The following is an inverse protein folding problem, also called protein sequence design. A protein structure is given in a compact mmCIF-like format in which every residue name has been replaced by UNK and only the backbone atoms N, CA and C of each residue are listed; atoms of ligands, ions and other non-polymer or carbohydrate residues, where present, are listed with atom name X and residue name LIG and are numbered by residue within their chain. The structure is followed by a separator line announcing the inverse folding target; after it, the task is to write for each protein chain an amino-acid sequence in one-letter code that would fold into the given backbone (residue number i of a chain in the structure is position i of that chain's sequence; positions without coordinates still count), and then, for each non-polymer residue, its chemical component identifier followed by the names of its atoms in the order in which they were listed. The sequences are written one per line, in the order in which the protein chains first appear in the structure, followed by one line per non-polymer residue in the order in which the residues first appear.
data_IF_734988085441
#
_entry.id   IF_734988085441
#
_cell.length_a   1.000
_cell.length_b   1.000
_cell.length_c   1.000
_cell.angle_alpha   90.00
_cell.angle_beta   90.00
_cell.angle_gamma   90.00
#
_symmetry.space_group_name_H-M   'P 1'
#
loop_
_entity.id
_entity.type
_entity.pdbx_description
1 polymer ?
#
# COMPACT_ATOMS: atom_id res chain seq x y z
N UNK A 1 1.37 -13.61 25.55
CA UNK A 1 0.96 -15.28 25.68
C UNK A 1 2.44 -15.89 26.38
N UNK A 2 1.14 -16.84 27.30
CA UNK A 2 1.94 -17.96 27.37
C UNK A 2 1.98 -19.04 26.53
N UNK A 3 3.18 -19.67 25.74
CA UNK A 3 3.20 -20.51 24.58
C UNK A 3 2.19 -21.39 24.61
N UNK A 4 1.10 -21.85 24.48
CA UNK A 4 0.93 -23.38 24.35
C UNK A 4 1.37 -24.13 23.45
N UNK A 5 2.22 -25.20 23.99
CA UNK A 5 2.83 -25.62 22.74
C UNK A 5 1.98 -26.71 21.73
N UNK A 6 0.81 -26.25 21.50
CA UNK A 6 -0.09 -26.66 20.81
C UNK A 6 -0.42 -26.18 19.37
N UNK A 7 0.26 -24.72 18.96
CA UNK A 7 0.17 -23.87 18.00
C UNK A 7 0.91 -23.99 16.98
N UNK A 8 0.42 -24.71 15.59
CA UNK A 8 1.21 -25.16 14.28
C UNK A 8 2.09 -23.91 14.09
N UNK A 9 3.74 -24.71 14.05
CA UNK A 9 4.59 -23.61 13.44
C UNK A 9 4.94 -23.04 14.68
N UNK A 10 4.65 -22.60 15.95
CA UNK A 10 4.93 -21.46 16.92
C UNK A 10 6.37 -21.62 17.46
N UNK A 11 7.33 -22.74 17.17
CA UNK A 11 8.50 -22.47 17.66
C UNK A 11 9.35 -22.04 16.26
N UNK A 12 9.17 -21.99 15.26
CA UNK A 12 9.96 -21.32 13.99
C UNK A 12 9.06 -19.96 14.00
N UNK A 13 7.93 -19.46 14.25
CA UNK A 13 7.58 -18.63 14.64
C UNK A 13 8.02 -17.30 15.76
N UNK A 14 8.19 -18.61 16.51
CA UNK A 14 9.29 -17.35 17.78
C UNK A 14 10.59 -17.24 17.59
N UNK A 15 11.54 -18.50 16.71
CA UNK A 15 12.39 -18.15 15.84
C UNK A 15 12.90 -16.49 15.18
N UNK A 16 12.00 -16.60 14.06
CA UNK A 16 11.35 -15.68 13.55
C UNK A 16 11.46 -14.48 13.54
N UNK A 17 10.63 -14.21 15.20
CA UNK A 17 10.20 -13.23 15.77
C UNK A 17 11.45 -12.49 16.49
N UNK A 18 12.47 -13.65 16.76
CA UNK A 18 13.83 -13.18 17.57
C UNK A 18 14.51 -12.40 16.36
N UNK A 19 14.49 -13.56 15.51
CA UNK A 19 15.58 -12.58 14.01
C UNK A 19 14.91 -11.42 13.45
N UNK A 20 13.73 -10.52 13.44
CA UNK A 20 12.98 -9.64 13.25
C UNK A 20 13.46 -8.55 14.32
N UNK A 21 13.47 -9.03 15.49
CA UNK A 21 13.43 -8.33 16.69
C UNK A 21 15.55 -7.73 17.01
N UNK A 22 16.01 -8.62 16.30
CA UNK A 22 17.51 -8.32 16.48
C UNK A 22 17.96 -7.76 14.75
N UNK A 23 16.99 -7.39 14.17
CA UNK A 23 17.52 -6.86 12.79
C UNK A 23 17.96 -7.70 12.01
N UNK A 24 18.11 -9.15 12.55
CA UNK A 24 19.16 -9.84 10.93
C UNK A 24 19.16 -9.81 9.77
N UNK A 25 19.72 -10.07 8.98
CA UNK A 25 20.16 -10.21 7.54
C UNK A 25 19.38 -10.98 6.66
N UNK A 26 18.74 -10.61 5.81
CA UNK A 26 17.78 -11.58 5.24
C UNK A 26 18.10 -13.50 5.03
N UNK A 27 19.45 -13.16 4.60
CA UNK A 27 20.04 -14.73 4.89
C UNK A 27 19.63 -15.85 6.16
N UNK A 28 19.59 -15.08 6.62
CA UNK A 28 19.20 -16.05 7.89
C UNK A 28 17.50 -15.88 8.81
N UNK A 29 16.64 -15.50 7.86
CA UNK A 29 15.36 -15.74 7.49
C UNK A 29 15.38 -17.59 6.88
N UNK A 30 16.18 -17.73 5.66
CA UNK A 30 15.80 -18.45 4.97
C UNK A 30 15.66 -20.34 5.51
N UNK A 31 16.45 -20.52 6.73
CA UNK A 31 16.77 -21.60 7.08
C UNK A 31 15.60 -22.10 7.73
N UNK A 32 14.47 -20.96 8.30
CA UNK A 32 13.87 -21.51 9.15
C UNK A 32 12.31 -21.36 8.19
N UNK A 33 12.60 -20.49 7.15
CA UNK A 33 11.43 -20.43 6.19
C UNK A 33 11.38 -22.08 5.47
N UNK A 34 12.36 -22.64 5.47
CA UNK A 34 12.49 -23.82 4.80
C UNK A 34 11.96 -24.58 5.53
N UNK A 35 12.79 -24.80 6.96
CA UNK A 35 11.68 -25.71 8.03
C UNK A 35 10.30 -25.62 8.09
N UNK A 36 9.63 -24.41 8.18
CA UNK A 36 8.05 -24.46 7.98
C UNK A 36 7.49 -25.32 6.62
N UNK A 37 8.48 -24.85 5.37
CA UNK A 37 7.97 -25.60 4.37
C UNK A 37 7.98 -26.69 4.48
N UNK A 38 9.13 -27.47 4.67
CA UNK A 38 8.75 -29.01 5.04
C UNK A 38 8.27 -29.54 5.82
N UNK A 39 7.70 -28.75 7.02
CA UNK A 39 6.40 -29.46 8.26
C UNK A 39 5.14 -28.92 7.70
N UNK A 40 5.17 -28.02 6.51
CA UNK A 40 4.10 -27.47 6.08
C UNK A 40 3.83 -29.07 4.91
N UNK A 41 4.60 -28.99 4.39
CA UNK A 41 4.39 -30.63 3.37
C UNK A 41 4.28 -31.79 3.90
N UNK A 42 4.62 -31.95 4.99
CA UNK A 42 4.66 -33.32 5.76
C UNK A 42 2.53 -33.24 6.35
N UNK A 43 2.38 -32.30 6.49
CA UNK A 43 1.15 -31.48 6.95
C UNK A 43 -0.27 -31.44 5.96
N UNK A 44 0.56 -32.03 4.81
CA UNK A 44 -0.47 -31.64 3.70
C UNK A 44 -1.13 -29.92 3.37
N UNK A 45 -0.39 -29.17 3.91
CA UNK A 45 -0.69 -27.65 3.93
C UNK A 45 0.15 -27.43 2.43
N UNK A 46 -0.52 -26.44 1.85
CA UNK A 46 0.85 -25.26 1.14
C UNK A 46 1.60 -24.79 1.39
N UNK A 47 3.16 -25.01 1.58
CA UNK A 47 4.00 -24.40 2.16
C UNK A 47 4.28 -23.14 1.92
N UNK A 48 3.87 -22.48 0.38
CA UNK A 48 4.70 -21.41 0.73
C UNK A 48 3.30 -20.25 1.22
N UNK A 49 2.05 -20.75 1.13
CA UNK A 49 0.73 -20.02 2.18
C UNK A 49 1.45 -20.03 3.62
N UNK A 50 1.65 -21.10 3.93
CA UNK A 50 2.16 -21.53 5.44
C UNK A 50 3.42 -20.78 6.02
N UNK A 51 4.32 -20.63 5.56
CA UNK A 51 5.14 -19.56 5.27
C UNK A 51 5.21 -18.74 5.26
N UNK A 52 4.46 -18.19 4.46
CA UNK A 52 3.88 -16.69 4.40
C UNK A 52 3.16 -16.37 5.62
N UNK A 53 1.99 -17.25 6.28
CA UNK A 53 1.46 -16.52 6.85
C UNK A 53 2.33 -16.44 8.43
N UNK A 54 2.95 -17.92 8.71
CA UNK A 54 4.16 -17.32 9.64
C UNK A 54 5.05 -15.92 9.99
N UNK A 55 5.23 -16.04 8.53
CA UNK A 55 5.96 -14.82 8.30
C UNK A 55 5.67 -13.32 8.33
N UNK A 56 4.07 -13.30 8.11
CA UNK A 56 3.85 -12.00 8.10
C UNK A 56 3.09 -11.70 9.87
N UNK A 57 2.95 -13.04 10.56
CA UNK A 57 2.61 -12.83 11.72
C UNK A 57 3.86 -12.26 12.16
N UNK A 58 4.79 -13.04 12.42
CA UNK A 58 5.79 -12.79 12.98
C UNK A 58 6.57 -11.27 12.98
N UNK A 59 6.05 -10.53 11.74
CA UNK A 59 6.51 -9.25 11.14
C UNK A 59 5.37 -7.95 12.07
N UNK A 60 4.07 -8.33 12.09
CA UNK A 60 3.01 -8.04 12.86
C UNK A 60 3.43 -7.93 14.16
N UNK A 61 3.65 -9.08 14.86
CA UNK A 61 4.03 -9.00 16.45
C UNK A 61 5.54 -8.78 16.90
N UNK A 62 6.34 -8.43 15.85
CA UNK A 62 7.52 -8.10 16.22
C UNK A 62 7.36 -6.25 16.22
N UNK A 63 6.67 -5.81 15.22
CA UNK A 63 6.15 -4.54 15.03
C UNK A 63 5.38 -3.59 15.99
N UNK A 64 4.35 -4.84 16.63
CA UNK A 64 3.00 -4.59 17.47
C UNK A 64 2.98 -3.38 18.36
N UNK A 65 4.37 -2.73 18.94
CA UNK A 65 4.53 -1.78 19.67
C UNK A 65 3.57 -0.24 19.44
N UNK A 66 4.11 -0.50 17.94
CA UNK A 66 3.08 1.36 17.14
C UNK A 66 3.49 0.77 16.09
N UNK A 67 2.48 1.28 14.85
CA UNK A 67 1.98 1.80 13.82
C UNK A 67 3.72 1.97 12.78
N UNK A 68 4.39 3.10 13.26
CA UNK A 68 5.59 2.93 13.18
C UNK A 68 6.55 1.79 13.18
N UNK A 69 6.69 0.74 13.82
CA UNK A 69 7.48 -0.46 14.52
C UNK A 69 7.21 -1.33 13.48
N UNK A 70 5.84 -1.39 13.67
CA UNK A 70 5.60 -2.41 11.79
C UNK A 70 5.46 -2.30 10.78
N UNK A 71 6.12 -1.01 10.59
CA UNK A 71 5.95 -0.12 8.87
C UNK A 71 7.78 -0.53 9.23
N UNK A 72 8.57 -0.26 9.89
CA UNK A 72 9.85 -0.57 9.85
C UNK A 72 10.38 -1.54 10.16
N UNK A 73 9.03 -2.69 10.47
CA UNK A 73 10.00 -3.98 10.34
C UNK A 73 9.52 -4.46 8.91
N UNK A 74 8.34 -3.85 8.37
CA UNK A 74 8.09 -4.08 6.90
C UNK A 74 9.39 -3.33 5.99
N UNK A 75 10.00 -2.48 5.91
CA UNK A 75 10.89 -1.82 5.22
C UNK A 75 11.90 -2.77 5.05
N UNK A 76 12.57 -3.61 5.94
CA UNK A 76 13.49 -3.88 6.48
C UNK A 76 13.44 -5.63 5.80
N UNK A 77 12.20 -6.15 5.70
CA UNK A 77 11.49 -7.42 5.37
C UNK A 77 10.83 -7.63 3.54
N UNK A 78 10.86 -6.36 2.78
CA UNK A 78 9.80 -6.00 1.83
C UNK A 78 10.66 -7.08 0.66
N UNK A 79 11.82 -6.98 0.45
CA UNK A 79 12.22 -8.19 -0.35
C UNK A 79 11.92 -9.23 -0.38
N UNK A 80 11.88 -9.81 0.73
CA UNK A 80 11.54 -11.34 1.01
C UNK A 80 9.75 -11.36 0.83
N UNK A 81 9.14 -9.89 1.61
CA UNK A 81 7.82 -10.00 1.81
C UNK A 81 7.36 -10.28 0.02
N UNK A 82 7.80 -9.59 -0.64
CA UNK A 82 7.51 -9.30 -2.61
C UNK A 82 7.83 -10.79 -2.68
N UNK A 83 8.71 -11.01 -3.01
CA UNK A 83 9.15 -12.41 -3.48
C UNK A 83 7.90 -13.27 -3.31
N UNK A 84 7.58 -13.76 -1.78
CA UNK A 84 6.91 -14.66 -1.57
C UNK A 84 5.44 -14.36 -1.53
N UNK A 85 5.04 -13.11 -1.95
CA UNK A 85 3.86 -12.73 -2.02
C UNK A 85 3.57 -12.59 -4.01
N UNK A 86 4.46 -12.77 -3.99
CA UNK A 86 4.51 -12.52 -6.35
C UNK A 86 4.35 -14.22 -6.39
N UNK A 87 5.00 -15.05 -5.74
CA UNK A 87 5.09 -16.94 -5.58
C UNK A 87 3.45 -17.45 -6.33
N UNK A 88 3.04 -16.62 -5.72
CA UNK A 88 1.48 -17.08 -6.06
C UNK A 88 0.31 -16.12 -5.62
N UNK A 89 -1.19 -16.10 -6.37
CA UNK A 89 -2.10 -15.26 -5.77
C UNK A 89 -2.98 -15.98 -4.37
N UNK A 90 -2.37 -17.18 -3.94
CA UNK A 90 -2.88 -17.69 -3.11
C UNK A 90 -1.88 -16.95 -1.51
N UNK A 91 -0.67 -16.96 -1.70
CA UNK A 91 0.54 -16.34 -1.37
C UNK A 91 0.01 -15.06 -0.67
N UNK A 92 -0.10 -13.60 -1.52
CA UNK A 92 -1.22 -12.40 -1.78
C UNK A 92 -2.07 -12.40 -0.73
N UNK A 93 -3.12 -13.34 -0.96
CA UNK A 93 -4.39 -13.74 -0.10
C UNK A 93 -4.05 -13.95 1.41
N UNK A 94 -3.41 -14.58 1.84
CA UNK A 94 -2.42 -14.97 2.80
C UNK A 94 -2.13 -13.85 3.61
N UNK A 95 -0.84 -13.12 2.62
CA UNK A 95 -0.66 -11.76 3.51
C UNK A 95 -1.55 -10.63 3.86
N UNK A 96 -2.95 -10.72 2.83
CA UNK A 96 -3.63 -10.04 3.73
C UNK A 96 -4.34 -10.25 4.68
N UNK A 97 -5.03 -11.71 4.77
CA UNK A 97 -5.60 -12.82 5.88
C UNK A 97 -4.59 -12.18 7.30
N UNK A 98 -3.42 -12.76 7.45
CA UNK A 98 -2.20 -12.49 8.39
C UNK A 98 -2.46 -10.87 9.04
N UNK A 99 -2.19 -10.04 8.43
CA UNK A 99 -2.61 -8.80 8.70
C UNK A 99 -3.89 -8.39 9.48
N UNK A 100 -5.31 -8.72 8.17
CA UNK A 100 -6.54 -8.81 8.96
C UNK A 100 -6.34 -9.31 9.93
N UNK A 101 -6.55 -10.60 10.34
CA UNK A 101 -6.28 -11.33 11.81
C UNK A 101 -5.76 -11.12 12.67
N UNK A 102 -4.42 -10.81 12.82
CA UNK A 102 -3.64 -10.26 13.88
C UNK A 102 -3.82 -8.69 14.29
N UNK A 103 -4.72 -8.04 13.44
CA UNK A 103 -5.31 -6.70 13.88
C UNK A 103 -6.36 -6.33 13.86
N UNK A 104 -7.35 -7.52 14.08
CA UNK A 104 -8.70 -7.90 14.09
C UNK A 104 -9.47 -6.98 15.23
N UNK A 105 -8.43 -6.67 16.43
CA UNK A 105 -9.17 -5.69 17.14
C UNK A 105 -8.86 -4.27 16.96
N UNK A 106 -7.91 -3.88 16.06
CA UNK A 106 -7.79 -2.84 15.31
C UNK A 106 -7.34 -2.25 13.68
N UNK A 107 -9.03 -2.40 13.49
CA UNK A 107 -8.67 -2.75 11.64
C UNK A 107 -8.43 -1.22 11.13
N UNK A 108 -7.73 -0.07 11.77
CA UNK A 108 -7.80 0.87 11.55
C UNK A 108 -6.24 0.97 11.19
N UNK A 109 -5.09 0.02 11.88
CA UNK A 109 -3.94 -0.42 11.50
C UNK A 109 -4.05 -1.42 10.70
N UNK A 110 -4.60 -2.23 10.59
CA UNK A 110 -4.69 -3.61 9.39
C UNK A 110 -4.53 -2.91 7.99
N UNK A 111 -5.20 -1.43 7.92
CA UNK A 111 -5.69 -1.09 6.70
C UNK A 111 -4.78 -0.09 6.49
N UNK A 112 -3.63 0.76 7.13
CA UNK A 112 -2.63 1.63 7.27
C UNK A 112 -1.54 0.52 7.00
N UNK A 113 -1.55 -0.84 7.16
CA UNK A 113 -0.49 -1.95 7.16
C UNK A 113 -0.70 -2.30 5.42
N UNK A 114 -1.92 -2.67 5.25
CA UNK A 114 -2.43 -2.78 3.83
C UNK A 114 -1.67 -1.53 2.77
N UNK A 115 -2.63 -0.79 2.85
CA UNK A 115 -1.93 0.50 2.46
C UNK A 115 -0.73 0.57 1.90
N UNK A 116 0.71 0.54 3.07
CA UNK A 116 1.68 0.15 2.81
C UNK A 116 2.01 -0.79 1.98
N UNK A 117 1.85 -2.03 1.60
CA UNK A 117 2.06 -2.93 1.14
C UNK A 117 1.44 -2.39 -0.22
N UNK A 118 0.40 -2.08 -0.82
CA UNK A 118 0.18 -1.34 -1.54
C UNK A 118 0.74 -0.37 -2.49
N UNK A 119 1.53 0.42 -1.48
CA UNK A 119 3.12 1.02 -1.85
C UNK A 119 3.58 0.57 -2.35
N UNK A 120 4.08 -0.39 -1.73
CA UNK A 120 5.18 -1.76 -2.44
C UNK A 120 5.38 -2.25 -3.39
N UNK A 121 3.86 -2.64 -4.00
CA UNK A 121 3.45 -3.33 -4.88
C UNK A 121 3.72 -4.86 -4.52
N UNK A 122 3.60 -4.71 -3.43
CA UNK A 122 3.19 -6.51 -2.28
C UNK A 122 2.03 -7.15 -3.07
N UNK A 123 1.03 -6.16 -2.73
CA UNK A 123 -0.24 -6.53 -2.98
C UNK A 123 -0.38 -4.84 -4.07
N UNK A 124 -1.24 -6.07 -4.92
CA UNK A 124 -1.83 -5.41 -5.68
C UNK A 124 -3.62 -4.84 -5.67
N UNK A 125 -4.18 -3.87 -6.27
CA UNK A 125 -5.37 -3.61 -6.01
C UNK A 125 -6.10 -4.33 -6.36
N UNK A 126 -6.23 -5.42 -7.83
CA UNK A 126 -7.19 -6.73 -7.80
C UNK A 126 -7.06 -7.60 -6.77
N UNK A 127 -5.76 -7.65 -6.15
CA UNK A 127 -5.78 -8.75 -4.93
C UNK A 127 -6.67 -8.28 -4.00
N UNK A 128 -6.52 -7.07 -3.16
CA UNK A 128 -7.44 -6.37 -2.62
C UNK A 128 -8.94 -6.84 -2.73
N UNK A 129 -9.67 -6.45 -3.89
CA UNK A 129 -10.69 -6.75 -4.01
C UNK A 129 -11.22 -8.42 -4.35
N UNK A 130 -10.82 -8.97 -4.49
CA UNK A 130 -10.32 -10.78 -4.79
C UNK A 130 -10.46 -11.54 -3.28
N UNK A 131 -9.60 -10.92 -2.49
CA UNK A 131 -9.58 -11.30 -0.85
C UNK A 131 -11.06 -10.69 -0.56
N UNK A 132 -11.43 -9.24 -0.71
CA UNK A 132 -12.17 -8.71 0.15
C UNK A 132 -13.92 -9.25 -0.52
N UNK A 133 -13.67 -9.28 -1.77
CA UNK A 133 -15.25 -9.50 -2.20
C UNK A 133 -15.37 -10.86 -2.81
N UNK A 134 -13.97 -10.97 -3.58
CA UNK A 134 -14.32 -13.05 -4.30
C UNK A 134 -14.00 -13.75 -3.17
N UNK A 135 -15.07 -15.02 -3.49
CA UNK A 135 -15.15 -16.34 -2.96
C UNK A 135 -14.39 -17.09 -3.25
N UNK A 136 -13.29 -16.96 -3.87
CA UNK A 136 -12.17 -17.62 -5.15
C UNK A 136 -11.69 -18.55 -3.87
N UNK A 137 -10.80 -18.11 -2.83
CA UNK A 137 -10.23 -18.15 -2.17
C UNK A 137 -10.75 -19.57 -0.67
N UNK A 138 -10.10 -20.71 0.23
CA UNK A 138 -10.97 -20.84 1.30
C UNK A 138 -9.91 -19.74 2.35
N UNK A 139 -8.97 -19.09 1.96
CA UNK A 139 -8.42 -17.98 2.59
C UNK A 139 -9.08 -16.40 2.58
N UNK A 140 -9.91 -16.65 1.79
CA UNK A 140 -10.44 -15.38 1.82
C UNK A 140 -11.16 -14.56 2.86
N UNK A 141 -11.06 -13.43 2.94
CA UNK A 141 -11.96 -12.36 4.20
C UNK A 141 -13.41 -12.22 4.25
N UNK A 142 -13.71 -13.10 2.99
CA UNK A 142 -15.01 -12.90 2.14
C UNK A 142 -16.11 -13.43 3.80
N UNK A 143 -15.88 -14.59 4.02
CA UNK A 143 -16.42 -14.98 5.14
C UNK A 143 -18.07 -15.38 4.57
N UNK A 144 -18.29 -16.03 3.57
CA UNK A 144 -19.50 -15.97 2.82
C UNK A 144 -20.60 -14.83 2.68
N UNK A 145 -20.08 -13.87 2.44
CA UNK A 145 -20.96 -12.15 2.23
C UNK A 145 -20.64 -11.57 3.71
N UNK A 146 -20.34 -12.20 4.72
CA UNK A 146 -20.71 -11.52 6.05
C UNK A 146 -19.27 -10.21 6.13
N UNK A 147 -18.50 -9.96 5.41
CA UNK A 147 -17.46 -8.89 5.06
C UNK A 147 -17.95 -7.91 4.68
N UNK A 148 -19.12 -7.83 3.38
CA UNK A 148 -19.92 -6.59 3.22
C UNK A 148 -21.00 -5.86 4.71
N UNK A 149 -20.84 -6.60 5.27
CA UNK A 149 -21.53 -5.73 6.88
C UNK A 149 -20.31 -5.24 7.37
N UNK A 150 -18.99 -5.23 7.52
CA UNK A 150 -18.17 -4.79 8.36
C UNK A 150 -17.13 -3.50 7.26
N UNK A 151 -17.66 -2.33 8.33
CA UNK A 151 -16.84 -1.05 8.08
C UNK A 151 -16.14 -0.96 7.17
N UNK A 152 -15.23 -1.50 7.93
CA UNK A 152 -13.52 -1.26 7.40
C UNK A 152 -13.29 -2.05 6.55
N UNK A 153 -14.27 -3.36 5.62
CA UNK A 153 -13.67 -4.08 4.36
C UNK A 153 -14.15 -3.05 3.76
N UNK A 154 -15.44 -2.39 3.73
CA UNK A 154 -16.01 -1.28 2.85
C UNK A 154 -14.61 0.05 2.85
N UNK A 155 -14.21 0.01 3.86
CA UNK A 155 -13.14 1.20 3.48
C UNK A 155 -12.25 0.81 3.05
N UNK A 156 -11.28 -0.28 2.97
CA UNK A 156 -10.59 -1.57 2.59
C UNK A 156 -10.62 -0.75 0.72
N UNK A 157 -11.97 -1.58 0.54
CA UNK A 157 -12.03 -1.16 -1.16
C UNK A 157 -12.23 0.09 -1.71
N UNK A 158 -12.91 1.20 -0.78
CA UNK A 158 -12.68 2.95 -1.09
C UNK A 158 -11.30 3.19 -0.86
N UNK A 159 -10.28 2.86 -0.14
CA UNK A 159 -9.34 3.53 -0.02
C UNK A 159 -7.98 3.33 -1.55
N UNK A 160 -8.58 1.78 -1.71
CA UNK A 160 -7.89 1.30 -2.79
C UNK A 160 -8.38 1.94 -4.00
N UNK A 161 -9.36 2.20 -4.19
CA UNK A 161 -10.23 3.35 -5.46
C UNK A 161 -9.87 4.27 -5.40
N UNK A 162 -9.80 4.94 -4.33
CA UNK A 162 -9.46 6.34 -4.27
C UNK A 162 -8.21 6.53 -4.79
N UNK A 163 -7.21 5.61 -4.14
CA UNK A 163 -5.52 5.62 -4.47
C UNK A 163 -5.65 5.62 -5.72
N UNK A 164 -5.78 4.41 -6.55
CA UNK A 164 -5.80 3.99 -7.99
C UNK A 164 -6.55 5.37 -9.04
N UNK A 165 -7.65 6.08 -8.56
CA UNK A 165 -8.44 7.01 -9.37
C UNK A 165 -7.37 8.19 -8.90
N UNK A 166 -6.94 8.40 -8.06
CA UNK A 166 -5.86 9.71 -7.63
C UNK A 166 -4.57 9.85 -8.32
N UNK A 167 -4.19 8.72 -8.62
CA UNK A 167 -3.39 8.41 -9.16
C UNK A 167 -3.43 8.66 -11.07
N UNK A 168 -4.32 7.95 -11.08
CA UNK A 168 -4.74 8.22 -12.91
C UNK A 168 -5.06 9.82 -12.83
N UNK A 169 -5.89 10.82 -12.29
CA UNK A 169 -6.30 11.65 -12.08
C UNK A 169 -5.01 12.78 -11.93
N UNK A 170 -4.05 12.71 -10.89
CA UNK A 170 -2.45 13.23 -11.35
C UNK A 170 -1.70 13.02 -12.49
N UNK A 171 -1.62 12.05 -13.11
CA UNK A 171 -1.26 11.96 -14.65
C UNK A 171 -1.84 12.52 -15.44
N UNK A 172 -3.38 12.46 -15.60
CA UNK A 172 -4.00 13.18 -16.63
C UNK A 172 -3.83 14.79 -16.37
N UNK A 173 -3.45 15.45 -15.23
CA UNK A 173 -3.68 16.84 -15.13
C UNK A 173 -2.57 17.13 -15.08
N UNK A 174 -1.26 16.18 -15.07
CA UNK A 174 -0.25 16.75 -15.70
C UNK A 174 0.01 17.35 -16.99
N UNK A 175 1.04 17.73 -17.63
CA UNK A 175 1.24 18.60 -18.98
C UNK A 175 1.17 17.31 -19.79
N UNK A 176 0.92 17.28 -20.88
CA UNK A 176 0.71 16.69 -21.96
C UNK A 176 1.74 16.19 -22.60
N UNK A 177 2.17 14.31 -22.41
CA UNK A 177 3.77 14.60 -23.64
C UNK A 177 4.26 15.12 -24.20
N UNK A 178 5.23 15.15 -23.78
CA UNK A 178 6.19 15.76 -25.44
C UNK A 178 6.11 14.74 -26.74
N UNK A 179 6.29 15.25 -27.89
CA UNK A 179 6.08 14.30 -29.35
C UNK A 179 7.09 13.66 -29.33
N UNK A 180 8.26 13.41 -28.45
CA UNK A 180 9.46 12.84 -28.80
C UNK A 180 8.82 11.25 -27.68
N UNK A 181 10.27 10.35 -27.77
CA UNK A 181 9.90 8.97 -27.82
C UNK A 181 9.62 8.73 -26.19
N UNK A 182 10.40 9.72 -25.08
CA UNK A 182 10.00 10.04 -23.60
C UNK A 182 8.40 10.38 -23.67
N UNK A 183 7.21 11.25 -24.02
CA UNK A 183 6.55 11.08 -24.46
C UNK A 183 5.29 10.19 -24.54
N UNK A 184 6.24 9.03 -25.64
CA UNK A 184 5.09 7.98 -26.08
C UNK A 184 5.04 6.86 -25.32
N UNK A 185 6.25 6.71 -24.85
CA UNK A 185 6.09 6.15 -23.01
C UNK A 185 5.49 6.28 -22.15
N UNK A 186 5.55 7.52 -22.05
CA UNK A 186 4.37 8.41 -20.91
C UNK A 186 3.10 8.59 -21.14
N UNK A 187 2.68 8.37 -22.41
CA UNK A 187 1.23 8.23 -23.37
C UNK A 187 0.71 7.05 -22.99
N UNK A 188 1.77 5.51 -23.03
CA UNK A 188 1.41 4.75 -22.92
C UNK A 188 1.09 4.19 -21.24
N UNK A 189 2.03 4.91 -20.51
CA UNK A 189 1.83 4.85 -18.86
C UNK A 189 0.53 5.38 -18.81
N UNK A 190 -0.56 6.28 -19.45
CA UNK A 190 -1.34 7.04 -18.75
C UNK A 190 -2.71 5.82 -19.44
N UNK A 191 -2.57 5.51 -20.72
CA UNK A 191 -3.80 4.59 -21.18
C UNK A 191 -3.64 3.28 -20.07
N UNK A 192 -2.30 2.69 -19.55
CA UNK A 192 -2.03 1.60 -19.04
C UNK A 192 -2.77 1.14 -17.72
N UNK A 193 -2.51 2.88 -16.73
CA UNK A 193 -3.10 3.00 -15.25
C UNK A 193 -4.39 3.45 -15.64
N UNK A 194 -5.41 3.90 -16.71
CA UNK A 194 -6.19 3.91 -17.25
C UNK A 194 -7.48 2.88 -17.01
N UNK A 195 -6.61 2.12 -17.65
CA UNK A 195 -6.99 0.69 -18.10
C UNK A 195 -6.97 0.03 -16.84
N UNK A 196 -5.92 -0.11 -15.87
CA UNK A 196 -5.43 -0.24 -14.70
C UNK A 196 -7.00 -0.09 -13.22
N UNK A 197 -7.04 1.17 -13.69
CA UNK A 197 -8.30 1.50 -13.28
C UNK A 197 -9.74 1.26 -13.14
N UNK A 198 -9.93 1.20 -14.95
CA UNK A 198 -10.97 0.35 -15.42
C UNK A 198 -11.50 -0.89 -14.79
N UNK A 199 -10.28 -1.64 -14.88
CA UNK A 199 -10.43 -3.43 -14.71
C UNK A 199 -10.55 -3.36 -13.08
N UNK A 200 -10.41 -2.43 -12.19
CA UNK A 200 -10.35 -2.73 -10.81
C UNK A 200 -12.32 -2.41 -10.71
N UNK A 201 -12.43 -1.08 -11.44
CA UNK A 201 -13.99 -0.97 -11.01
C UNK A 201 -14.60 -2.08 -11.44
N UNK A 202 -14.27 -2.42 -12.94
CA UNK A 202 -15.27 -3.82 -13.13
C UNK A 202 -14.97 -4.83 -12.55
N UNK A 203 -14.00 -5.10 -11.98
CA UNK A 203 -14.08 -6.27 -10.92
C UNK A 203 -14.55 -6.08 -9.71
N UNK A 204 -14.51 -4.95 -9.07
CA UNK A 204 -15.85 -4.78 -7.91
C UNK A 204 -17.13 -4.49 -8.04
N UNK A 205 -17.17 -3.94 -9.23
CA UNK A 205 -18.60 -4.53 -10.06
C UNK A 205 -18.87 -5.54 -10.22
N UNK A 206 -18.87 -6.83 -11.08
CA UNK A 206 -18.77 -8.25 -11.49
C UNK A 206 -18.70 -8.73 -9.46
N UNK A 207 -18.25 -8.77 -8.44
CA UNK A 207 -18.07 -9.09 -7.41
C UNK A 207 -19.31 -8.98 -6.75
N UNK A 208 -19.87 -7.58 -6.66
CA UNK A 208 -20.83 -7.00 -5.99
C UNK A 208 -22.19 -7.53 -6.78
N UNK A 209 -22.25 -7.36 -7.99
CA UNK A 209 -23.34 -8.33 -8.75
C UNK A 209 -23.69 -9.56 -8.38
N UNK A 210 -22.58 -10.56 -7.80
CA UNK A 210 -22.50 -11.97 -7.76
C UNK A 210 -23.28 -12.08 -6.56
N UNK A 211 -22.75 -10.70 -5.59
CA UNK A 211 -23.61 -10.98 -4.33
C UNK A 211 -24.84 -10.49 -4.35
N UNK A 212 -25.37 -9.59 -5.21
CA UNK A 212 -26.80 -8.22 -4.87
C UNK A 212 -27.57 -9.18 -5.42
N UNK A 213 -27.51 -10.18 -7.01
CA UNK A 213 -28.26 -11.22 -7.23
C UNK A 213 -28.33 -12.69 -6.65
N UNK A 214 -27.30 -12.68 -5.53
CA UNK A 214 -27.65 -14.06 -4.85
C UNK A 214 -26.91 -15.35 -5.52
N UNK A 215 -26.29 -14.89 -6.64
CA UNK A 215 -25.78 -15.94 -7.80
C UNK A 215 -24.80 -16.59 -7.33
N UNK A 216 -23.97 -16.05 -6.24
CA UNK A 216 -22.97 -16.73 -4.85
C UNK A 216 -23.62 -17.96 -4.15
N UNK A 217 -24.83 -18.20 -4.46
CA UNK A 217 -25.61 -19.14 -3.90
C UNK A 217 -24.80 -20.64 -3.31
N UNK A 218 -23.77 -20.72 -3.99
CA UNK A 218 -23.32 -22.41 -4.00
C UNK A 218 -22.35 -22.03 -2.51
N UNK A 219 -22.13 -20.93 -2.01
CA UNK A 219 -21.36 -20.49 -0.41
C UNK A 219 -22.39 -20.08 0.74
N UNK A 220 -23.80 -20.20 0.02
CA UNK A 220 -25.10 -19.96 1.19
C UNK A 220 -25.88 -21.59 1.52
N UNK A 221 -24.88 -21.65 2.81
CA UNK A 221 -25.42 -23.20 3.05
C UNK A 221 -26.62 -23.81 3.20
N UNK A 222 -26.98 -24.50 1.92
CA UNK A 222 -28.53 -25.16 2.11
C UNK A 222 -29.47 -24.63 1.91
N UNK A 223 -29.91 -23.55 1.77
CA UNK A 223 -30.71 -22.68 2.27
C UNK A 223 -31.83 -22.35 1.08
N UNK A 224 -33.24 -21.94 1.02
CA UNK A 224 -33.98 -21.62 0.44
C UNK A 224 -33.45 -20.19 -0.49
N UNK A 225 -32.19 -19.46 -0.14
CA UNK A 225 -31.94 -18.30 0.20
C UNK A 225 -32.83 -16.93 0.27
N UNK A 226 -33.82 -17.37 1.63
CA UNK A 226 -34.84 -16.74 2.19
C UNK A 226 -34.08 -16.21 3.71
N UNK A 227 -33.61 -16.71 4.26
CA UNK A 227 -32.58 -16.51 5.99
C UNK A 227 -32.05 -14.86 5.94
N UNK A 228 -32.55 -14.52 7.20
CA UNK A 228 -32.25 -12.86 6.90
C UNK A 228 -31.41 -12.98 7.07
N UNK A 229 -30.12 -13.67 7.36
CA UNK A 229 -28.20 -12.93 6.88
C UNK A 229 -28.10 -13.02 5.68
N UNK A 230 -28.26 -13.82 4.44
CA UNK A 230 -29.17 -14.05 2.88
C UNK A 230 -29.36 -12.63 2.57
N UNK A 231 -30.32 -12.35 2.92
CA UNK A 231 -31.15 -11.18 2.70
C UNK A 231 -30.53 -9.70 2.98
N UNK A 232 -29.84 -9.88 4.02
CA UNK A 232 -28.84 -8.93 4.96
C UNK A 232 -27.60 -8.81 3.78
N UNK A 233 -27.17 -9.70 3.48
CA UNK A 233 -25.58 -9.64 2.50
C UNK A 233 -25.93 -9.17 1.13
N UNK A 234 -27.36 -9.42 0.95
CA UNK A 234 -28.26 -9.40 -0.72
C UNK A 234 -28.18 -7.76 -0.86
N UNK A 235 -28.94 -7.29 0.63
CA UNK A 235 -28.67 -5.87 0.67
C UNK A 235 -27.54 -4.74 0.59
N UNK A 236 -26.46 -5.41 1.25
CA UNK A 236 -25.49 -5.10 1.32
C UNK A 236 -24.71 -4.90 -0.05
N UNK A 237 -25.13 -5.85 -0.59
CA UNK A 237 -24.63 -6.02 -2.23
C UNK A 237 -24.36 -4.91 -3.18
N UNK A 238 -26.23 -5.05 -2.75
CA UNK A 238 -26.90 -3.89 -3.89
C UNK A 238 -26.17 -2.25 -3.51
N UNK A 239 -26.12 -2.01 -1.74
CA UNK A 239 -25.77 -0.76 -1.68
C UNK A 239 -24.75 -0.30 -2.38
N UNK A 240 -23.42 -1.69 -1.87
CA UNK A 240 -21.78 -0.99 -2.01
C UNK A 240 -22.19 -0.85 -3.57
N UNK A 241 -22.99 -2.05 -4.68
CA UNK A 241 -22.63 -1.89 -6.21
C UNK A 241 -23.20 -0.26 -6.64
N UNK A 242 -24.11 0.28 -6.11
CA UNK A 242 -24.77 1.52 -6.71
C UNK A 242 -23.25 2.46 -6.09
N UNK A 243 -22.89 2.07 -4.85
CA UNK A 243 -21.70 3.44 -5.05
C UNK A 243 -20.71 3.28 -5.96
N UNK A 244 -20.00 1.90 -6.13
CA UNK A 244 -19.43 2.09 -7.02
C UNK A 244 -19.20 1.99 -8.57
N UNK A 245 -20.42 1.79 -8.87
CA UNK A 245 -21.20 2.05 -10.21
C UNK A 245 -21.08 3.47 -10.57
N UNK A 246 -21.81 4.31 -9.10
CA UNK A 246 -21.58 5.93 -9.33
C UNK A 246 -20.04 6.17 -9.35
N UNK A 247 -19.31 5.61 -8.39
CA UNK A 247 -17.96 6.40 -8.46
C UNK A 247 -16.96 6.10 -10.15
N UNK A 248 -16.89 4.72 -10.47
CA UNK A 248 -16.64 4.41 -12.03
C UNK A 248 -16.98 5.61 -12.63
N UNK A 249 -18.46 5.76 -13.00
CA UNK A 249 -19.20 7.25 -13.52
C UNK A 249 -18.57 8.19 -13.78
N UNK A 250 -18.06 8.73 -12.60
CA UNK A 250 -17.60 9.91 -11.57
C UNK A 250 -16.50 9.50 -12.73
N UNK A 251 -14.92 8.65 -12.57
CA UNK A 251 -14.19 8.71 -13.43
C UNK A 251 -13.90 8.65 -14.56
N UNK A 252 -14.77 7.72 -15.47
CA UNK A 252 -15.10 7.71 -16.55
C UNK A 252 -15.39 9.23 -17.33
N UNK A 253 -16.34 9.84 -16.58
CA UNK A 253 -16.57 11.53 -16.77
C UNK A 253 -15.18 12.50 -17.15
N UNK A 254 -14.53 11.97 -15.76
CA UNK A 254 -12.99 12.53 -15.80
C UNK A 254 -12.39 12.71 -16.79
N UNK A 255 -12.04 11.53 -16.82
CA UNK A 255 -11.10 10.41 -17.67
C UNK A 255 -11.60 11.57 -18.77
N UNK A 256 -12.72 11.36 -19.56
CA UNK A 256 -13.11 11.95 -20.59
C UNK A 256 -12.83 13.67 -20.92
N UNK A 257 -13.27 13.89 -19.51
CA UNK A 257 -13.01 16.02 -19.63
C UNK A 257 -11.44 16.19 -19.42
N UNK A 258 -10.93 15.34 -19.24
CA UNK A 258 -8.98 15.81 -19.23
C UNK A 258 -8.52 15.30 -20.76
N UNK A 259 -8.79 14.27 -21.30
CA UNK A 259 -8.61 13.83 -22.63
C UNK A 259 -9.23 14.66 -23.71
N UNK A 260 -9.99 15.62 -23.30
CA UNK A 260 -10.37 16.53 -24.31
C UNK A 260 -9.98 18.42 -24.09
N UNK A 261 -8.99 18.36 -22.78
CA UNK A 261 -7.92 19.34 -22.38
C UNK A 261 -8.87 20.47 -21.31
N UNK A 262 -10.01 19.77 -20.66
CA UNK A 262 -10.73 20.60 -19.64
C UNK A 262 -9.73 21.00 -18.26
N UNK A 263 -9.10 20.09 -18.03
CA UNK A 263 -8.24 19.90 -17.20
C UNK A 263 -6.95 20.36 -17.09
N UNK A 264 -6.20 20.27 -17.93
CA UNK A 264 -4.87 20.98 -18.22
C UNK A 264 -4.44 22.15 -17.82
N UNK A 265 -3.78 22.38 -16.73
CA UNK A 265 -3.58 23.47 -15.76
C UNK A 265 -2.43 24.78 -16.96
N UNK A 266 -3.74 25.68 -17.59
CA UNK A 266 -3.21 26.76 -18.11
C UNK A 266 -1.82 27.26 -17.75
N UNK A 267 -0.38 26.96 -18.70
CA UNK A 267 0.95 27.95 -17.82
C UNK A 267 0.10 29.09 -18.49
N UNK A 268 0.75 29.95 -16.94
CA UNK A 268 0.82 31.49 -16.84
C UNK A 268 1.06 32.31 -18.36
N UNK A 269 0.09 32.84 -19.33
CA UNK A 269 0.44 33.67 -19.95
C UNK A 269 0.63 34.84 -20.03
N UNK A 270 1.41 35.18 -18.72
CA UNK A 270 1.69 36.21 -17.89
C UNK A 270 3.10 37.00 -17.47
N UNK A 271 3.99 36.37 -18.50
CA UNK A 271 5.35 36.71 -18.75
C UNK A 271 5.71 37.52 -20.00
N UNK A 272 5.49 38.33 -20.22
CA UNK A 272 5.38 38.77 -21.27
C UNK A 272 4.66 40.13 -21.49
N UNK A 273 5.39 41.24 -20.81
CA UNK A 273 5.27 42.49 -20.39
C UNK A 273 5.48 43.30 -19.04
N UNK A 274 7.35 43.10 -18.97
CA UNK A 274 7.64 44.12 -17.94
C UNK A 274 9.11 44.10 -18.33
N UNK A 275 9.45 44.20 -19.48
CA UNK A 275 10.70 44.70 -19.87
C UNK A 275 11.27 45.48 -20.75
N UNK A 276 10.72 47.06 -20.22
CA UNK A 276 10.79 48.54 -21.16
C UNK A 276 10.68 49.57 -19.90
N UNK A 277 10.84 50.10 -18.97
CA UNK A 277 11.15 51.34 -18.41
C UNK A 277 12.64 51.07 -16.82
N UNK A 278 13.56 50.37 -17.24
CA UNK A 278 14.17 51.01 -16.29
C UNK A 278 15.69 50.78 -16.78
N UNK A 279 15.74 52.23 -18.08
CA UNK A 279 17.28 52.39 -18.07
C UNK A 279 17.70 53.75 -18.33
N UNK A 280 17.25 54.85 -17.22
CA UNK A 280 17.56 55.83 -17.29
C UNK A 280 17.46 56.30 -15.54
N UNK A 281 18.82 56.19 -14.66
CA UNK A 281 18.72 56.85 -13.34
C UNK A 281 19.98 55.31 -12.66
N UNK A 282 21.21 55.37 -12.79
CA UNK A 282 22.17 55.11 -11.85
C UNK A 282 23.30 55.73 -12.21
N UNK A 283 23.72 56.93 -12.37
CA UNK A 283 25.13 57.52 -12.55
C UNK A 283 25.15 58.03 -10.81
N UNK A 284 25.72 58.32 -10.29
CA UNK A 284 26.05 58.94 -9.00
C UNK A 284 26.49 58.13 -7.62
N UNK A 285 27.38 58.50 -7.45
CA UNK A 285 27.95 57.88 -5.49
C UNK A 285 27.85 56.89 -4.94
N UNK A 286 29.06 56.08 -4.78
CA UNK A 286 29.42 55.69 -3.95
C UNK A 286 31.17 54.87 -4.17
N UNK A 287 31.96 55.45 -4.39
CA UNK A 287 33.27 55.04 -4.26
C UNK A 287 34.22 55.39 -2.59
N UNK A 288 34.59 54.43 -2.07
CA UNK A 288 34.91 54.89 -0.74
C UNK A 288 34.73 53.25 0.14
N UNK A 289 35.40 52.66 0.53
CA UNK A 289 37.20 52.63 0.61
C UNK A 289 37.19 51.11 1.12
N UNK A 290 38.37 50.02 0.08
CA UNK A 290 38.62 48.95 0.53
C UNK A 290 40.18 48.58 0.61
N UNK A 291 40.78 49.14 2.08
CA UNK A 291 41.49 47.77 2.37
C UNK A 291 43.07 48.38 2.20
N UNK A 292 44.13 48.13 3.72
CA UNK A 292 45.12 47.56 3.26
C UNK A 292 45.74 47.86 4.67
N UNK A 293 46.79 46.58 4.94
CA UNK A 293 47.59 46.07 6.00
C UNK A 293 47.55 45.86 7.04
N UNK A 294 47.91 45.20 8.24
CA UNK A 294 49.08 43.74 7.53
C UNK A 294 49.58 42.98 9.06
N UNK A 295 50.10 41.72 9.25
CA UNK A 295 51.04 41.32 9.84
C UNK A 295 50.43 41.42 11.40
N UNK A 296 50.64 40.07 11.65
CA UNK A 296 51.98 39.89 12.86
C UNK A 296 51.17 38.71 14.02
N UNK A 297 51.64 37.60 14.11
CA UNK A 297 52.57 36.57 15.18
C UNK A 297 51.66 36.49 16.14
N UNK A 298 52.29 35.19 17.00
CA UNK A 298 52.10 34.85 18.47
C UNK A 298 51.25 33.93 18.50
N UNK A 299 51.88 32.54 18.27
CA UNK A 299 52.43 31.64 19.47
C UNK A 299 51.54 30.81 20.75
N UNK A 300 51.52 29.88 20.18
CA UNK A 300 51.92 28.77 21.46
C UNK A 300 50.50 28.71 22.64
N UNK A 301 50.10 27.44 23.01
CA UNK A 301 50.34 26.37 24.21
C UNK A 301 49.03 25.22 24.60
N UNK A 302 50.48 24.20 24.13
CA UNK A 302 49.38 22.98 24.73
C UNK A 302 48.34 23.00 25.80
N UNK A 303 47.99 21.73 26.38
CA UNK A 303 47.52 21.02 26.96
C UNK A 303 45.89 20.77 27.49
N UNK A 304 45.96 19.51 27.00
CA UNK A 304 45.77 18.45 28.04
C UNK A 304 44.71 18.27 29.13
N UNK A 305 43.62 17.31 29.22
CA UNK A 305 43.25 16.62 30.14
C UNK A 305 42.56 17.12 31.07
N UNK A 306 41.87 15.45 31.21
CA UNK A 306 40.68 15.31 32.32
C UNK A 306 39.32 15.79 32.48
N UNK A 307 38.22 14.47 32.42
CA UNK A 307 37.91 14.13 33.46
C UNK A 307 36.55 14.56 34.07
N UNK A 308 35.41 14.92 33.75
CA UNK A 308 34.58 13.73 34.88
C UNK A 308 33.16 12.95 34.54
N UNK A 309 32.66 12.25 34.84
CA UNK A 309 31.12 11.70 35.29
C UNK A 309 30.68 12.63 36.67
N UNK A 310 29.31 12.73 36.64
CA UNK A 310 29.06 12.19 38.29
C UNK A 310 27.16 11.62 37.22
N UNK A 311 26.56 10.51 37.32
CA UNK A 311 25.62 10.05 38.32
C UNK A 311 24.51 10.43 36.99
#
# INVERSE_FOLDING_TARGET
MQSTTDTPFSKEGQELAALLKRKAPDEDFQPVLDSIQAQATEQALDPIVTSTDVFMTAICWAGSKSLSHVLACIDRTKTRLSDAASSSPAARAQVISSVMNYWSAHPGIALSIIEKLLNYSILTPLSIVDWTLGASTPINGTQGGAALGQAHMYELITNTVTKVSGRVRLLLTSPSPSPSADGADEEQTREKEIGGMRDLFRAINDALASWASGSKDQLMEEGDGSSDREAMIRRWGQRWQRVFERLAAIEETFVGEAKSGRWVVKEDEGKGKESKESKEGKQEAGKEEAGKEKEGNGEGVQVQDEDRMVE
#
